data_IF_908584258884
#
_entry.id   IF_908584258884
#
_cell.length_a   1.000
_cell.length_b   1.000
_cell.length_c   1.000
_cell.angle_alpha   90.00
_cell.angle_beta   90.00
_cell.angle_gamma   90.00
#
_symmetry.space_group_name_H-M   'P 1'
#
loop_
_entity.id
_entity.type
_entity.pdbx_description
1 polymer ?
#
# COMPACT_ATOMS: atom_id res chain seq x y z
N UNK A 1 19.30 -19.52 32.20
CA UNK A 1 19.45 -19.37 30.66
C UNK A 1 19.64 -20.34 30.18
N UNK A 2 18.58 -20.33 28.99
CA UNK A 2 18.30 -21.44 28.10
C UNK A 2 17.62 -21.14 26.95
N UNK A 3 18.08 -20.87 25.77
CA UNK A 3 17.81 -20.21 24.67
C UNK A 3 17.12 -21.04 23.82
N UNK A 4 15.91 -20.13 23.44
CA UNK A 4 14.36 -21.30 22.70
C UNK A 4 15.36 -20.44 21.07
N UNK A 5 15.41 -21.72 20.44
CA UNK A 5 15.88 -21.25 18.65
C UNK A 5 14.41 -20.98 18.21
N UNK A 6 14.39 -20.46 17.68
CA UNK A 6 12.90 -20.51 16.62
C UNK A 6 13.70 -20.74 15.44
N UNK A 7 12.91 -22.26 14.45
CA UNK A 7 13.24 -22.10 13.39
C UNK A 7 12.16 -21.85 12.32
N UNK A 8 12.40 -21.03 11.70
CA UNK A 8 11.66 -20.41 10.46
C UNK A 8 12.04 -21.38 8.81
N UNK A 9 11.28 -22.71 9.02
CA UNK A 9 11.21 -22.67 7.70
C UNK A 9 9.33 -22.84 7.20
N UNK A 10 8.56 -22.36 6.94
CA UNK A 10 7.18 -21.85 6.16
C UNK A 10 7.57 -21.73 4.84
N UNK A 11 7.05 -23.17 4.41
CA UNK A 11 6.87 -22.94 2.75
C UNK A 11 5.97 -21.85 2.18
N UNK A 12 6.18 -21.01 1.20
CA UNK A 12 5.85 -19.78 0.54
C UNK A 12 5.05 -20.13 -0.66
N UNK A 13 5.08 -21.69 -1.15
CA UNK A 13 4.06 -22.21 -2.47
C UNK A 13 2.72 -21.85 -2.77
N UNK A 14 2.24 -21.51 -1.21
CA UNK A 14 0.70 -21.87 -1.45
C UNK A 14 -0.32 -21.56 -0.87
N UNK A 15 -0.55 -19.84 -0.84
CA UNK A 15 -0.92 -18.65 -0.41
C UNK A 15 -1.73 -18.47 -1.68
N UNK A 16 -2.81 -17.92 -1.32
CA UNK A 16 -3.96 -17.36 -2.37
C UNK A 16 -3.33 -15.82 -2.90
N UNK A 17 -3.57 -15.82 -3.77
CA UNK A 17 -2.54 -14.04 -4.39
C UNK A 17 -4.17 -13.44 -4.47
N UNK A 18 -4.61 -12.44 -3.81
CA UNK A 18 -5.42 -11.20 -4.56
C UNK A 18 -5.42 -11.21 -5.91
N UNK A 19 -5.89 -11.57 -7.13
CA UNK A 19 -6.54 -11.46 -8.39
C UNK A 19 -7.05 -9.23 -8.88
N UNK A 20 -5.62 -8.54 -8.54
CA UNK A 20 -6.19 -7.17 -9.33
C UNK A 20 -6.52 -7.65 -10.81
N UNK A 21 -7.72 -6.44 -11.32
CA UNK A 21 -8.14 -6.47 -12.95
C UNK A 21 -6.62 -6.34 -13.33
N UNK A 22 -6.40 -6.83 -14.55
CA UNK A 22 -4.74 -6.51 -15.02
C UNK A 22 -4.88 -5.72 -16.24
N UNK A 23 -4.05 -4.53 -16.52
CA UNK A 23 -4.08 -3.76 -16.82
C UNK A 23 -3.82 -4.05 -18.84
N UNK A 24 -4.50 -4.00 -19.26
CA UNK A 24 -4.34 -4.11 -20.70
C UNK A 24 -3.93 -2.91 -21.46
N UNK A 25 -2.34 -2.89 -21.26
CA UNK A 25 -1.27 -1.90 -22.41
C UNK A 25 -0.71 -1.92 -23.48
N UNK A 26 -1.66 -1.46 -24.27
CA UNK A 26 -1.82 -1.53 -25.69
C UNK A 26 0.45 -1.04 -26.08
N UNK A 27 1.20 -2.32 -26.94
CA UNK A 27 2.13 -2.37 -26.81
C UNK A 27 2.28 -1.43 -28.49
N UNK A 28 3.18 -0.69 -27.92
CA UNK A 28 4.09 0.14 -29.05
C UNK A 28 5.26 0.96 -28.07
N UNK A 29 6.19 0.65 -26.79
CA UNK A 29 6.96 1.40 -26.27
C UNK A 29 8.22 0.04 -26.32
N UNK A 30 9.42 0.06 -26.68
CA UNK A 30 10.67 -0.07 -26.43
C UNK A 30 10.64 -1.06 -25.37
N UNK A 31 11.20 -2.41 -25.74
CA UNK A 31 11.50 -3.21 -24.02
C UNK A 31 12.74 -2.52 -23.34
N UNK A 32 12.60 -2.11 -22.24
CA UNK A 32 13.41 -2.29 -20.91
C UNK A 32 12.18 -2.91 -19.93
N UNK A 33 11.78 -3.99 -19.76
CA UNK A 33 11.40 -4.26 -18.58
C UNK A 33 11.82 -3.60 -17.45
N UNK A 34 11.27 -3.21 -16.75
CA UNK A 34 11.82 -2.34 -15.26
C UNK A 34 12.34 -3.62 -14.01
N UNK A 35 13.68 -3.56 -14.21
CA UNK A 35 14.18 -4.48 -13.34
C UNK A 35 13.32 -4.65 -11.80
N UNK A 36 12.73 -5.87 -11.90
CA UNK A 36 12.16 -5.99 -10.50
C UNK A 36 13.18 -6.65 -9.70
N UNK A 37 13.41 -5.72 -8.36
CA UNK A 37 14.30 -5.44 -7.48
C UNK A 37 13.60 -6.38 -6.67
N UNK A 38 14.25 -7.76 -6.02
CA UNK A 38 13.34 -9.01 -5.10
C UNK A 38 13.31 -8.07 -3.91
N UNK A 39 13.76 -7.55 -3.53
CA UNK A 39 14.16 -6.66 -1.78
C UNK A 39 12.52 -6.17 -1.63
N UNK A 40 12.02 -5.18 -2.74
CA UNK A 40 11.10 -4.93 -2.81
C UNK A 40 9.85 -5.38 -2.76
N UNK A 41 9.76 -7.00 -3.35
CA UNK A 41 8.51 -8.17 -2.99
C UNK A 41 8.44 -8.87 -1.99
N UNK A 42 9.76 -8.90 -1.14
CA UNK A 42 9.43 -9.51 0.02
C UNK A 42 8.77 -8.46 0.89
N UNK A 43 9.27 -7.43 1.14
CA UNK A 43 8.86 -6.23 1.92
C UNK A 43 7.58 -5.97 1.84
N UNK A 44 6.88 -6.23 0.58
CA UNK A 44 5.43 -6.42 0.13
C UNK A 44 4.75 -7.41 0.67
N UNK A 45 5.44 -8.52 0.71
CA UNK A 45 4.41 -9.72 1.28
C UNK A 45 4.44 -9.77 3.11
N UNK A 46 5.51 -9.13 4.03
CA UNK A 46 5.59 -8.57 5.01
C UNK A 46 4.84 -8.16 5.63
N UNK A 47 4.23 -7.27 4.35
CA UNK A 47 3.18 -5.91 5.33
C UNK A 47 1.59 -6.56 5.07
N UNK A 48 1.91 -7.42 4.07
CA UNK A 48 0.55 -8.16 3.81
C UNK A 48 -0.40 -8.96 4.88
N UNK A 49 0.74 -9.97 4.79
CA UNK A 49 0.65 -10.84 5.92
C UNK A 49 0.53 -10.43 7.10
N UNK A 50 0.83 -8.84 7.74
CA UNK A 50 0.51 -8.23 9.38
C UNK A 50 -0.87 -8.02 9.33
N UNK A 51 -1.50 -7.05 8.01
CA UNK A 51 -2.68 -7.00 7.47
C UNK A 51 -4.13 -7.60 7.81
N UNK A 52 -3.94 -9.24 7.42
CA UNK A 52 -4.54 -9.96 7.31
C UNK A 52 -5.28 -10.58 8.29
N UNK A 53 -4.49 -10.16 9.60
CA UNK A 53 -5.01 -10.90 10.79
C UNK A 53 -5.67 -9.76 11.18
N UNK A 54 -6.30 -9.32 11.17
CA UNK A 54 -7.46 -7.85 11.48
C UNK A 54 -8.37 -7.86 11.37
N UNK A 55 -8.79 -8.55 10.08
CA UNK A 55 -10.01 -8.24 9.27
C UNK A 55 -11.13 -9.48 9.60
N UNK A 56 -10.98 -10.02 10.29
CA UNK A 56 -12.00 -11.16 10.32
C UNK A 56 -12.80 -10.92 11.84
N UNK A 57 -13.48 -9.81 11.82
CA UNK A 57 -15.26 -9.84 12.30
C UNK A 57 -15.64 -8.51 12.01
N UNK A 58 -16.79 -9.04 10.91
CA UNK A 58 -18.33 -7.95 10.91
C UNK A 58 -18.52 -8.50 9.36
N UNK A 59 -19.36 -10.11 9.29
CA UNK A 59 -20.14 -10.65 8.57
C UNK A 59 -21.25 -10.21 9.48
N UNK A 60 -22.26 -9.23 9.21
CA UNK A 60 -23.58 -9.09 9.06
C UNK A 60 -24.32 -8.10 8.45
N UNK A 61 -25.00 -7.69 7.65
CA UNK A 61 -26.08 -7.04 6.97
C UNK A 61 -25.30 -6.40 5.82
N UNK A 62 -26.07 -6.14 4.37
CA UNK A 62 -27.12 -5.82 4.06
C UNK A 62 -27.28 -5.90 2.33
N UNK A 63 -28.68 -6.32 1.94
CA UNK A 63 -28.86 -6.21 0.80
C UNK A 63 -28.63 -5.63 -0.65
N UNK A 64 -27.45 -5.22 -0.82
CA UNK A 64 -27.00 -3.67 -1.57
C UNK A 64 -25.47 -3.62 -1.89
N UNK A 65 -24.88 -4.36 -1.43
CA UNK A 65 -23.25 -4.68 -2.01
C UNK A 65 -23.31 -4.77 -3.11
N UNK A 66 -22.68 -4.23 -4.25
CA UNK A 66 -22.49 -4.55 -5.84
C UNK A 66 -20.89 -5.26 -5.34
N UNK A 67 -20.66 -6.30 -4.69
CA UNK A 67 -19.46 -6.91 -5.22
C UNK A 67 -18.92 -6.88 -6.25
N UNK A 68 -19.42 -6.43 -7.75
CA UNK A 68 -19.39 -5.92 -8.93
C UNK A 68 -18.49 -4.77 -9.14
N UNK A 69 -17.34 -4.53 -9.31
CA UNK A 69 -16.81 -2.82 -9.64
C UNK A 69 -17.48 -2.40 -10.54
N UNK A 70 -17.68 -1.25 -10.14
CA UNK A 70 -18.16 -0.36 -11.38
C UNK A 70 -17.20 0.74 -12.12
N UNK A 71 -17.04 1.51 -12.82
CA UNK A 71 -16.20 2.21 -13.68
C UNK A 71 -17.42 3.52 -13.50
N UNK A 72 -16.64 4.65 -13.19
CA UNK A 72 -17.16 5.97 -13.01
C UNK A 72 -16.05 6.52 -13.62
N UNK A 73 -16.57 7.65 -14.58
CA UNK A 73 -15.90 8.31 -15.04
C UNK A 73 -16.24 9.73 -15.43
N UNK A 74 -14.92 10.75 -14.73
CA UNK A 74 -15.42 12.20 -15.01
C UNK A 74 -14.43 12.36 -15.37
N UNK A 75 -14.72 14.25 -16.33
CA UNK A 75 -13.61 14.78 -17.05
C UNK A 75 -11.97 14.28 -17.24
N UNK A 76 -11.65 14.16 -15.41
CA UNK A 76 -10.11 14.37 -15.46
C UNK A 76 -10.09 13.50 -14.52
N UNK A 77 -10.75 12.64 -14.17
CA UNK A 77 -10.79 10.87 -13.72
C UNK A 77 -11.06 9.88 -13.79
N UNK A 78 -11.24 8.59 -13.32
CA UNK A 78 -11.97 7.36 -13.35
C UNK A 78 -11.69 6.41 -12.16
N UNK A 79 -13.00 5.87 -11.81
CA UNK A 79 -12.43 5.44 -10.97
C UNK A 79 -12.97 3.67 -11.12
N UNK A 80 -12.32 2.81 -10.57
CA UNK A 80 -13.15 1.01 -10.85
C UNK A 80 -12.61 0.83 -9.77
N UNK A 81 -14.19 0.54 -9.18
CA UNK A 81 -14.19 -0.43 -7.62
C UNK A 81 -15.30 -0.26 -7.25
N UNK A 82 -15.68 -1.43 -6.00
CA UNK A 82 -16.63 -1.38 -5.70
C UNK A 82 -17.52 0.00 -4.93
N UNK A 83 -19.01 -0.12 -4.68
CA UNK A 83 -20.01 0.90 -4.27
C UNK A 83 -20.32 0.07 -3.03
N UNK A 84 -20.91 1.35 -1.92
CA UNK A 84 -22.10 1.28 -1.48
C UNK A 84 -22.81 2.10 -1.24
N UNK A 85 -24.03 2.49 -2.21
CA UNK A 85 -24.88 3.64 -2.66
C UNK A 85 -24.11 4.78 -3.71
N UNK A 86 -24.01 5.62 -3.01
CA UNK A 86 -23.16 6.55 -3.63
C UNK A 86 -21.75 7.53 -3.46
N UNK A 87 -21.30 5.95 -2.59
CA UNK A 87 -19.76 6.26 -1.72
C UNK A 87 -18.85 4.73 -2.24
N UNK A 88 -17.80 4.97 -2.78
CA UNK A 88 -16.44 4.27 -2.70
C UNK A 88 -16.70 3.52 -1.38
N UNK A 89 -16.80 2.39 -1.46
CA UNK A 89 -16.37 1.65 -0.55
C UNK A 89 -15.81 0.46 -0.63
N UNK A 90 -14.81 -0.53 -0.32
CA UNK A 90 -13.99 -2.15 -0.43
C UNK A 90 -13.02 -1.57 -1.43
N UNK A 91 -12.68 -2.62 -2.14
CA UNK A 91 -11.28 -2.80 -2.79
C UNK A 91 -11.96 -1.58 -4.20
N UNK A 92 -10.76 -0.53 -5.19
CA UNK A 92 -10.87 0.23 -5.47
C UNK A 92 -10.03 0.91 -6.46
N UNK A 93 -9.36 1.43 -7.69
CA UNK A 93 -8.88 2.25 -8.12
C UNK A 93 -9.38 3.60 -8.72
N UNK A 94 -8.27 4.49 -8.59
CA UNK A 94 -8.64 5.52 -8.60
C UNK A 94 -7.52 6.30 -9.50
N UNK A 95 -7.84 6.98 -10.17
CA UNK A 95 -6.76 8.12 -11.22
C UNK A 95 -7.46 8.97 -11.89
N UNK A 96 -6.23 9.82 -11.97
CA UNK A 96 -6.69 11.16 -12.36
C UNK A 96 -5.10 11.62 -12.98
N UNK A 97 -5.07 12.60 -14.21
CA UNK A 97 -3.97 12.78 -14.74
C UNK A 97 -2.63 13.12 -14.01
N UNK A 98 -2.87 13.03 -12.87
CA UNK A 98 -1.12 13.67 -11.72
C UNK A 98 -1.32 12.16 -10.74
N UNK A 99 -2.01 11.85 -10.35
CA UNK A 99 -1.86 11.10 -9.07
C UNK A 99 -3.11 9.26 -9.95
N UNK A 100 -2.43 8.27 -9.02
CA UNK A 100 -3.42 7.21 -8.95
C UNK A 100 -3.26 6.78 -7.62
N UNK A 101 -4.45 5.61 -7.26
CA UNK A 101 -4.56 5.14 -5.85
C UNK A 101 -5.11 4.11 -6.80
N UNK A 102 -4.66 2.84 -5.89
CA UNK A 102 -4.78 1.53 -5.75
C UNK A 102 -5.29 0.80 -4.06
N UNK A 103 -6.67 0.41 -3.95
CA UNK A 103 -6.64 0.47 -2.75
C UNK A 103 -8.03 0.19 -2.19
N UNK A 104 -7.91 0.20 -0.58
CA UNK A 104 -9.40 -0.10 0.11
C UNK A 104 -10.04 1.66 0.07
N UNK A 105 -11.30 1.16 0.07
CA UNK A 105 -11.90 2.61 0.46
C UNK A 105 -13.29 2.38 1.78
N UNK A 106 -13.23 3.71 2.30
CA UNK A 106 -14.59 3.59 3.08
C UNK A 106 -14.94 5.33 3.15
N UNK A 107 -15.92 4.99 2.87
CA UNK A 107 -17.07 6.81 2.54
C UNK A 107 -16.09 7.67 1.77
N UNK A 108 -15.85 7.26 1.01
CA UNK A 108 -14.80 8.04 -0.47
C UNK A 108 -13.80 8.56 -0.13
N UNK A 109 -12.76 7.64 1.03
CA UNK A 109 -11.68 8.27 1.33
C UNK A 109 -10.87 6.73 1.43
N UNK A 110 -9.42 7.27 1.30
CA UNK A 110 -8.41 6.02 1.02
C UNK A 110 -8.42 5.46 2.30
N UNK A 111 -8.49 4.30 2.53
CA UNK A 111 -8.63 2.93 4.09
C UNK A 111 -8.05 2.20 3.73
N UNK A 112 -7.42 1.56 5.02
CA UNK A 112 -6.96 -0.03 4.89
C UNK A 112 -5.56 0.23 3.85
N UNK A 113 -5.37 -0.94 4.00
CA UNK A 113 -3.99 -1.37 2.42
C UNK A 113 -3.90 -0.49 1.42
N UNK A 114 -3.15 -0.06 0.85
CA UNK A 114 -3.09 1.08 -0.80
C UNK A 114 -1.99 1.34 -1.22
N UNK A 115 -1.68 1.47 -2.19
CA UNK A 115 -0.65 1.87 -3.06
C UNK A 115 -1.14 3.84 -3.80
N UNK A 116 -0.60 4.42 -3.51
CA UNK A 116 -0.20 5.93 -4.22
C UNK A 116 0.75 6.07 -5.04
N UNK A 117 0.47 6.68 -6.51
CA UNK A 117 1.35 6.70 -7.58
C UNK A 117 1.10 8.14 -7.57
N UNK A 118 2.20 9.12 -7.85
CA UNK A 118 1.97 10.73 -8.44
C UNK A 118 2.89 10.58 -9.57
N UNK A 119 2.74 10.99 -10.62
CA UNK A 119 3.36 11.06 -11.37
C UNK A 119 3.49 9.91 -12.52
N UNK A 120 2.87 8.53 -11.98
CA UNK A 120 3.30 7.56 -12.81
C UNK A 120 4.16 6.10 -11.59
N UNK A 121 4.71 6.96 -10.71
CA UNK A 121 5.89 6.73 -9.61
C UNK A 121 4.94 6.44 -8.58
N UNK A 122 5.70 5.02 -8.18
CA UNK A 122 5.03 4.62 -6.85
C UNK A 122 5.21 5.72 -5.92
N UNK A 123 4.89 6.46 -5.06
CA UNK A 123 5.01 7.42 -3.99
C UNK A 123 4.94 6.72 -2.35
N UNK A 124 3.44 5.87 -2.16
CA UNK A 124 4.03 5.14 -0.89
C UNK A 124 2.94 3.80 -0.79
N UNK A 125 3.29 3.35 -0.37
CA UNK A 125 2.74 1.70 0.14
C UNK A 125 2.69 1.63 1.07
N UNK A 126 1.43 0.90 1.69
CA UNK A 126 0.54 0.98 3.34
C UNK A 126 -0.24 1.07 3.37
N UNK A 127 -0.38 0.99 4.79
CA UNK A 127 -1.80 1.46 5.40
C UNK A 127 -2.61 3.35 5.39
N UNK A 128 -3.33 3.01 5.12
CA UNK A 128 -4.19 4.30 5.26
C UNK A 128 -5.37 4.60 5.85
N UNK A 129 -5.64 5.80 6.92
CA UNK A 129 -6.88 6.19 7.55
C UNK A 129 -6.95 7.37 7.01
N UNK A 130 -8.49 7.45 6.98
CA UNK A 130 -9.16 9.25 6.28
C UNK A 130 -8.20 9.64 5.45
N UNK A 131 -7.65 9.42 4.27
CA UNK A 131 -7.26 9.71 3.33
C UNK A 131 -5.91 9.70 3.35
N UNK A 132 -5.13 9.60 4.62
CA UNK A 132 -3.61 10.04 5.47
C UNK A 132 -3.00 8.64 5.53
N UNK A 133 -2.03 8.36 5.18
CA UNK A 133 -0.59 7.73 5.66
C UNK A 133 -0.78 7.41 7.15
N UNK A 134 -0.70 6.08 7.44
CA UNK A 134 -1.13 5.93 9.02
C UNK A 134 -1.19 4.82 9.08
N UNK A 135 -0.23 4.03 10.12
CA UNK A 135 0.29 2.83 10.31
C UNK A 135 1.71 2.35 9.79
N UNK A 136 1.75 0.73 9.58
CA UNK A 136 2.94 0.82 8.94
C UNK A 136 3.30 0.98 7.25
N UNK A 137 4.22 1.72 6.37
CA UNK A 137 4.33 1.43 5.40
C UNK A 137 5.47 1.93 4.48
N UNK A 138 5.61 2.21 3.18
CA UNK A 138 7.10 2.52 2.39
C UNK A 138 6.72 3.40 2.01
N UNK A 139 7.62 4.76 2.08
CA UNK A 139 7.34 5.77 1.11
C UNK A 139 8.61 6.16 0.30
N UNK A 140 8.37 6.46 -0.57
CA UNK A 140 9.82 6.20 -2.10
C UNK A 140 9.52 7.62 -2.75
N UNK A 141 11.34 8.26 -2.58
CA UNK A 141 11.02 9.80 -2.81
C UNK A 141 11.47 9.52 -4.45
N UNK A 142 11.93 10.91 -4.93
CA UNK A 142 12.51 10.99 -6.40
C UNK A 142 13.68 11.14 -6.54
N UNK A 143 14.44 10.93 -4.91
CA UNK A 143 16.09 10.95 -5.54
C UNK A 143 16.55 9.26 -4.88
N UNK A 144 15.41 8.21 -5.23
CA UNK A 144 15.39 7.11 -4.97
C UNK A 144 15.49 6.33 -3.55
N UNK A 145 15.85 7.30 -2.77
CA UNK A 145 15.74 7.27 -1.17
C UNK A 145 14.39 6.50 -0.53
N UNK A 146 13.98 6.26 0.44
CA UNK A 146 12.92 5.44 0.77
C UNK A 146 12.82 5.66 2.18
N UNK A 147 12.05 5.62 2.71
CA UNK A 147 11.48 5.43 4.06
C UNK A 147 10.34 3.90 4.39
N UNK A 148 10.82 3.21 5.27
CA UNK A 148 10.22 2.14 6.06
C UNK A 148 9.98 2.60 7.32
N UNK A 149 9.11 2.07 7.51
CA UNK A 149 8.46 2.10 8.91
C UNK A 149 6.85 2.52 9.41
N UNK A 150 6.58 3.39 10.60
CA UNK A 150 5.57 4.04 11.14
C UNK A 150 5.03 5.15 10.43
N UNK A 151 4.18 5.24 9.90
CA UNK A 151 3.06 6.71 9.53
C UNK A 151 2.04 7.23 10.91
N UNK A 152 1.72 9.06 10.87
CA UNK A 152 1.04 8.97 11.42
C UNK A 152 0.17 10.10 10.98
N UNK A 153 -0.72 10.62 10.34
CA UNK A 153 -1.47 11.53 9.71
C UNK A 153 -0.46 12.14 8.73
N UNK A 154 -0.33 11.45 7.60
CA UNK A 154 1.04 11.43 6.53
C UNK A 154 2.57 11.53 6.97
N UNK A 155 2.49 12.03 8.73
CA UNK A 155 4.10 12.07 9.23
C UNK A 155 4.52 10.50 9.14
N UNK A 156 6.11 10.35 9.59
CA UNK A 156 6.79 9.50 9.84
C UNK A 156 6.63 9.52 11.33
N UNK A 157 6.13 8.46 11.94
CA UNK A 157 6.02 8.61 13.84
C UNK A 157 6.43 7.02 14.51
N UNK A 158 7.12 6.84 15.23
CA UNK A 158 7.63 5.74 15.99
C UNK A 158 8.69 4.87 15.02
N UNK A 159 8.74 3.67 15.01
CA UNK A 159 9.49 3.37 14.62
C UNK A 159 10.07 2.83 13.01
N UNK A 160 11.34 3.33 12.58
CA UNK A 160 11.80 3.23 10.99
C UNK A 160 13.14 3.11 10.42
N UNK A 161 12.91 3.31 9.40
CA UNK A 161 14.84 2.89 8.77
C UNK A 161 14.32 4.12 7.64
N UNK A 162 15.04 4.99 7.09
CA UNK A 162 15.38 5.92 5.81
C UNK A 162 16.72 5.19 5.34
N UNK A 163 16.28 4.59 4.02
CA UNK A 163 17.55 4.52 3.08
C UNK A 163 17.88 5.29 2.21
N UNK A 164 19.21 5.97 2.08
CA UNK A 164 19.63 6.68 0.90
C UNK A 164 20.43 6.03 -0.05
N UNK A 165 21.06 6.85 -0.90
CA UNK A 165 22.32 6.16 -1.82
C UNK A 165 23.42 5.25 -0.92
N UNK A 166 23.96 6.19 0.43
CA UNK A 166 24.94 5.66 1.23
C UNK A 166 24.87 5.96 2.04
N UNK A 167 23.66 6.14 2.98
CA UNK A 167 23.28 6.46 4.45
C UNK A 167 21.85 5.48 4.81
N UNK A 168 22.15 4.63 5.86
CA UNK A 168 21.22 4.34 6.57
C UNK A 168 20.33 5.36 7.70
N UNK A 169 19.50 5.70 8.34
CA UNK A 169 18.95 6.11 9.44
C UNK A 169 17.89 5.60 10.03
N UNK A 170 18.10 5.17 10.93
CA UNK A 170 16.97 3.71 11.56
C UNK A 170 17.29 4.12 13.34
N UNK A 171 15.53 4.34 13.62
CA UNK A 171 15.47 4.96 14.87
C UNK A 171 13.96 4.50 15.05
N UNK A 172 13.56 6.16 16.11
CA UNK A 172 12.12 6.51 16.46
C UNK A 172 12.29 7.77 15.70
N UNK A 173 11.00 8.01 15.03
CA UNK A 173 11.08 8.82 14.69
C UNK A 173 10.00 10.32 14.49
N UNK A 174 9.31 11.07 14.51
CA UNK A 174 8.57 11.96 15.15
C UNK A 174 8.39 12.73 14.62
N UNK A 175 7.11 13.60 14.03
CA UNK A 175 6.60 14.36 12.73
C UNK A 175 8.29 14.37 12.25
N UNK A 176 8.34 13.16 10.61
CA UNK A 176 9.34 13.45 10.32
C UNK A 176 10.75 13.32 10.06
N UNK A 177 11.15 13.90 11.62
CA UNK A 177 12.43 13.88 12.01
C UNK A 177 12.95 12.97 12.49
N UNK A 178 13.79 12.00 12.70
CA UNK A 178 14.68 10.99 13.15
C UNK A 178 15.21 11.75 15.07
N UNK A 179 14.26 11.14 15.62
CA UNK A 179 14.09 11.78 17.28
C UNK A 179 15.36 10.86 18.26
N UNK A 180 15.38 9.74 17.80
CA UNK A 180 16.26 8.50 18.40
C UNK A 180 17.21 7.65 17.62
N UNK A 181 18.30 7.49 17.38
CA UNK A 181 19.32 6.70 16.65
C UNK A 181 19.68 5.21 17.41
N UNK A 182 19.36 4.45 16.37
CA UNK A 182 19.91 2.93 17.01
C UNK A 182 20.87 2.51 16.11
#
# INVERSE_FOLDING_TARGET
>A
MNAITFNNNIDYRSLPQATFPTRNINRNATQQSPQKNPKREFDYKLIQSQTQNLNTSSHSLSRLRSDTPITIRGQNYRYVGQMNGNQKEGVGSYSTNELEYEGQWFNNVYHGFGKLYQEGKLSYQGQFKNGLKNGAGIEYYDDESYFVGNFERDLKNGIGTLYKKNEKLQGMWQNDKLFEKY
#
